data_IF_227438352935
#
_entry.id   IF_227438352935
#
_cell.length_a   1.000
_cell.length_b   1.000
_cell.length_c   1.000
_cell.angle_alpha   90.00
_cell.angle_beta   90.00
_cell.angle_gamma   90.00
#
_symmetry.space_group_name_H-M   'P 1'
#
loop_
_entity.id
_entity.type
_entity.pdbx_description
1 polymer ?
#
# COMPACT_ATOMS: atom_id res chain seq x y z
N UNK A 1 -9.07 3.31 -20.77
CA UNK A 1 -10.25 3.86 -19.72
C UNK A 1 -9.67 4.79 -18.80
N UNK A 2 -10.77 6.15 -19.06
CA UNK A 2 -10.53 7.10 -18.51
C UNK A 2 -11.79 6.69 -17.63
N UNK A 3 -11.42 7.02 -15.54
CA UNK A 3 -12.33 6.45 -15.13
C UNK A 3 -12.16 8.61 -14.34
N UNK A 4 -13.31 8.67 -15.15
CA UNK A 4 -13.70 9.99 -14.58
C UNK A 4 -14.60 9.98 -13.50
N UNK A 5 -13.76 10.47 -12.32
CA UNK A 5 -14.67 10.46 -10.67
C UNK A 5 -15.98 11.85 -10.83
N UNK A 6 -17.18 11.27 -10.59
CA UNK A 6 -18.10 12.39 -9.64
C UNK A 6 -18.61 11.25 -8.82
N UNK A 7 -18.43 11.31 -7.65
CA UNK A 7 -19.09 11.38 -6.73
C UNK A 7 -20.36 11.65 -6.26
N UNK A 8 -21.57 11.49 -6.84
CA UNK A 8 -23.05 11.71 -6.17
C UNK A 8 -23.62 10.91 -5.92
N UNK A 9 -23.74 10.46 -4.37
CA UNK A 9 -24.67 9.94 -3.95
C UNK A 9 -26.27 10.06 -4.33
N UNK A 10 -26.54 9.70 -5.46
CA UNK A 10 -27.89 9.82 -6.35
C UNK A 10 -28.50 8.08 -5.82
N UNK A 11 -29.29 8.13 -4.69
CA UNK A 11 -30.19 7.21 -4.59
C UNK A 11 -31.35 7.50 -5.44
N UNK A 12 -31.60 7.06 -6.14
CA UNK A 12 -32.95 6.79 -7.05
C UNK A 12 -33.98 5.13 -6.36
N UNK A 13 -35.30 6.09 -5.76
CA UNK A 13 -35.74 4.71 -5.26
C UNK A 13 -37.14 4.61 -6.39
N UNK A 14 -37.03 3.64 -7.35
CA UNK A 14 -38.10 2.85 -7.94
C UNK A 14 -38.82 1.83 -6.92
N UNK A 15 -40.14 2.51 -6.61
CA UNK A 15 -40.85 1.59 -5.39
C UNK A 15 -41.76 0.57 -6.49
N UNK A 16 -41.25 -0.60 -6.55
CA UNK A 16 -42.25 -2.10 -6.65
C UNK A 16 -41.89 -2.83 -5.94
N UNK A 17 -43.00 -3.10 -5.20
CA UNK A 17 -43.49 -3.76 -4.15
C UNK A 17 -43.26 -5.20 -4.39
N UNK A 18 -42.25 -6.25 -3.74
CA UNK A 18 -41.97 -7.56 -4.29
C UNK A 18 -40.36 -7.22 -3.87
N UNK A 19 -39.41 -6.44 -4.59
CA UNK A 19 -38.03 -6.29 -5.20
C UNK A 19 -37.02 -5.89 -3.66
N UNK A 20 -37.56 -5.32 -3.28
CA UNK A 20 -36.86 -4.46 -2.60
C UNK A 20 -35.56 -4.90 -0.95
N UNK A 21 -36.19 -6.05 -0.86
CA UNK A 21 -35.47 -7.01 0.56
C UNK A 21 -34.54 -7.85 0.39
N UNK A 22 -34.31 -8.23 -1.13
CA UNK A 22 -32.92 -9.18 -1.32
C UNK A 22 -31.77 -8.14 -1.73
N UNK A 23 -32.00 -6.95 -1.97
CA UNK A 23 -30.99 -5.98 -2.07
C UNK A 23 -30.41 -5.17 -0.80
N UNK A 24 -31.24 -5.58 0.32
CA UNK A 24 -31.24 -4.81 1.08
C UNK A 24 -30.15 -5.15 2.21
N UNK A 25 -30.44 -6.29 2.66
CA UNK A 25 -29.21 -7.40 3.26
C UNK A 25 -28.06 -7.29 2.37
N UNK A 26 -28.08 -7.69 1.14
CA UNK A 26 -26.70 -7.64 0.19
C UNK A 26 -25.85 -6.39 0.02
N UNK A 27 -26.62 -5.31 0.25
CA UNK A 27 -25.73 -3.92 0.49
C UNK A 27 -24.95 -4.24 1.95
N UNK A 28 -26.10 -4.46 3.30
CA UNK A 28 -25.36 -4.16 4.00
C UNK A 28 -24.58 -5.77 4.45
N UNK A 29 -24.56 -6.48 4.35
CA UNK A 29 -23.30 -7.54 3.96
C UNK A 29 -22.11 -6.83 3.55
N UNK A 30 -22.17 -6.28 2.46
CA UNK A 30 -20.87 -5.51 1.88
C UNK A 30 -20.73 -4.47 2.61
N UNK A 31 -21.19 -3.86 3.68
CA UNK A 31 -21.05 -2.60 4.45
C UNK A 31 -19.98 -2.85 5.69
N UNK A 32 -20.32 -4.36 5.62
CA UNK A 32 -19.55 -4.50 7.29
C UNK A 32 -18.07 -5.31 7.08
N UNK A 33 -18.20 -5.50 5.47
CA UNK A 33 -16.28 -5.94 5.24
C UNK A 33 -15.59 -5.11 4.00
N UNK A 34 -14.36 -4.56 4.59
CA UNK A 34 -13.81 -3.84 3.82
C UNK A 34 -12.96 -4.67 2.83
N UNK A 35 -12.80 -3.87 1.56
CA UNK A 35 -12.53 -4.55 0.06
C UNK A 35 -13.25 -5.50 -0.13
N UNK A 36 -14.47 -5.81 0.16
CA UNK A 36 -15.65 -6.83 -0.06
C UNK A 36 -16.10 -6.34 -1.43
N UNK A 37 -16.65 -7.49 -2.30
CA UNK A 37 -17.04 -7.07 -3.87
C UNK A 37 -18.17 -8.23 -3.58
N UNK A 38 -19.08 -8.27 -4.46
CA UNK A 38 -19.95 -9.29 -4.67
C UNK A 38 -20.46 -9.33 -6.31
N UNK A 39 -20.94 -10.52 -6.74
CA UNK A 39 -21.07 -10.33 -8.63
C UNK A 39 -22.65 -11.28 -8.49
N UNK A 40 -23.43 -10.21 -9.46
CA UNK A 40 -24.84 -10.90 -9.40
C UNK A 40 -25.30 -10.91 -10.86
N UNK A 41 -26.02 -11.93 -11.28
CA UNK A 41 -26.84 -12.13 -12.42
C UNK A 41 -27.77 -12.72 -12.72
N UNK A 42 -28.80 -10.98 -13.01
CA UNK A 42 -29.86 -11.18 -12.87
C UNK A 42 -30.68 -10.75 -14.21
N UNK A 43 -31.54 -11.13 -14.54
CA UNK A 43 -32.44 -10.41 -15.99
C UNK A 43 -31.31 -9.93 -17.01
N UNK A 44 -30.59 -10.88 -17.03
CA UNK A 44 -29.49 -10.91 -18.50
C UNK A 44 -28.70 -9.60 -18.05
N UNK A 45 -28.58 -9.17 -17.01
CA UNK A 45 -27.66 -8.00 -16.25
C UNK A 45 -26.96 -8.69 -15.67
N UNK A 46 -25.51 -8.20 -15.36
CA UNK A 46 -24.70 -8.76 -14.75
C UNK A 46 -24.11 -7.11 -14.03
N UNK A 47 -24.02 -7.54 -12.35
CA UNK A 47 -23.83 -6.69 -11.16
C UNK A 47 -22.70 -6.73 -10.60
N UNK A 48 -21.81 -5.45 -10.58
CA UNK A 48 -20.62 -5.84 -9.88
C UNK A 48 -20.56 -5.06 -8.72
N UNK A 49 -20.56 -4.78 -7.45
CA UNK A 49 -20.70 -3.82 -5.97
C UNK A 49 -19.91 -4.37 -5.41
N UNK A 50 -19.16 -3.27 -5.46
CA UNK A 50 -18.43 -3.14 -4.09
C UNK A 50 -18.35 -2.59 -2.98
N UNK A 51 -17.89 -2.49 -1.96
CA UNK A 51 -17.38 -1.78 -0.47
C UNK A 51 -17.40 -0.35 -0.62
N UNK A 52 -15.74 -0.69 -1.29
CA UNK A 52 -15.01 0.66 -1.48
C UNK A 52 -14.92 0.68 -2.52
N UNK A 53 -13.61 1.43 -3.48
CA UNK A 53 -12.89 1.33 -4.49
C UNK A 53 -11.63 -0.50 -4.57
N UNK A 54 -11.41 -0.95 -3.86
CA UNK A 54 -10.68 -1.68 -4.11
C UNK A 54 -11.40 -3.01 -4.20
N UNK A 55 -12.56 -3.22 -3.40
CA UNK A 55 -13.13 -4.07 -3.45
C UNK A 55 -14.08 -4.32 -4.91
N UNK A 56 -14.86 -2.80 -5.44
CA UNK A 56 -14.90 -2.97 -6.68
C UNK A 56 -13.92 -3.16 -7.62
N UNK A 57 -12.90 -2.52 -7.71
CA UNK A 57 -11.87 -3.13 -8.34
C UNK A 57 -11.44 -4.67 -8.58
N UNK A 58 -11.18 -5.50 -7.34
CA UNK A 58 -10.88 -6.68 -7.71
C UNK A 58 -12.69 -7.18 -7.80
N UNK A 59 -13.67 -7.15 -7.82
CA UNK A 59 -14.99 -7.42 -8.14
C UNK A 59 -15.25 -7.32 -10.18
N UNK A 60 -14.15 -6.56 -10.39
CA UNK A 60 -13.80 -6.47 -12.12
C UNK A 60 -13.14 -7.05 -12.42
N UNK A 61 -12.10 -7.80 -11.96
CA UNK A 61 -10.72 -8.29 -11.96
C UNK A 61 -11.39 -9.99 -11.76
N UNK A 62 -12.64 -10.02 -10.80
CA UNK A 62 -13.04 -11.39 -10.66
C UNK A 62 -13.50 -11.93 -11.92
N UNK A 63 -13.92 -11.04 -13.01
CA UNK A 63 -14.94 -11.06 -14.10
C UNK A 63 -13.62 -11.51 -15.66
N UNK A 64 -12.40 -10.56 -14.87
CA UNK A 64 -11.04 -10.46 -16.02
C UNK A 64 -10.76 -12.14 -15.63
N UNK A 65 -10.65 -12.67 -14.64
CA UNK A 65 -10.39 -14.10 -14.07
C UNK A 65 -11.29 -15.42 -15.19
N UNK A 66 -12.58 -14.85 -15.08
CA UNK A 66 -13.61 -15.85 -15.41
C UNK A 66 -13.61 -16.14 -16.62
N UNK A 67 -13.22 -14.49 -17.84
CA UNK A 67 -13.32 -15.18 -19.09
C UNK A 67 -11.64 -15.81 -19.19
N UNK A 68 -10.79 -15.74 -18.40
CA UNK A 68 -9.96 -16.49 -18.45
C UNK A 68 -7.97 -15.76 -19.04
N UNK A 69 -8.38 -15.00 -18.26
CA UNK A 69 -7.25 -13.67 -18.41
C UNK A 69 -6.31 -13.87 -17.50
N UNK A 70 -5.10 -14.49 -17.07
CA UNK A 70 -4.37 -14.74 -15.76
C UNK A 70 -4.02 -13.32 -15.28
N UNK A 71 -3.73 -13.15 -14.10
CA UNK A 71 -2.59 -12.17 -13.27
C UNK A 71 -1.44 -12.08 -14.12
N UNK A 72 -1.02 -12.96 -14.41
CA UNK A 72 0.57 -13.09 -15.26
C UNK A 72 0.41 -12.61 -16.47
N UNK A 73 -0.84 -12.59 -17.36
CA UNK A 73 -0.77 -12.17 -18.62
C UNK A 73 0.49 -11.63 -19.48
N UNK A 74 0.61 -10.51 -18.57
CA UNK A 74 2.18 -9.59 -19.01
C UNK A 74 3.38 -10.08 -18.37
N UNK A 75 3.05 -10.32 -17.16
CA UNK A 75 4.29 -10.99 -16.41
C UNK A 75 4.83 -11.30 -16.63
N UNK A 76 4.32 -12.88 -17.23
CA UNK A 76 5.08 -14.25 -17.25
C UNK A 76 4.26 -14.64 -18.82
N UNK A 77 4.15 -13.65 -19.98
CA UNK A 77 3.07 -14.01 -21.34
C UNK A 77 2.32 -14.67 -21.17
N UNK A 78 1.55 -14.99 -20.08
CA UNK A 78 0.47 -15.97 -20.12
C UNK A 78 -0.32 -16.25 -21.49
N UNK A 79 -0.59 -16.83 -21.95
CA UNK A 79 -1.76 -16.82 -23.41
C UNK A 79 -2.93 -16.33 -22.80
N UNK A 80 -3.84 -15.85 -23.76
CA UNK A 80 -5.23 -15.73 -23.32
C UNK A 80 -5.93 -16.38 -24.66
N UNK A 81 -6.43 -17.22 -24.41
CA UNK A 81 -7.43 -18.38 -25.12
C UNK A 81 -8.45 -17.06 -25.84
N UNK A 82 -9.16 -17.07 -27.15
CA UNK A 82 -10.12 -15.87 -27.99
C UNK A 82 -11.11 -16.92 -27.29
N UNK A 83 -12.26 -16.11 -26.65
CA UNK A 83 -13.72 -16.52 -26.55
C UNK A 83 -14.72 -15.78 -27.24
N UNK A 84 -15.47 -16.74 -28.46
CA UNK A 84 -16.47 -15.88 -28.89
C UNK A 84 -17.88 -15.73 -28.24
N UNK A 85 -17.93 -16.09 -26.76
CA UNK A 85 -18.86 -16.63 -26.20
C UNK A 85 -18.61 -16.62 -24.66
N UNK A 86 -19.20 -15.67 -23.46
CA UNK A 86 -19.00 -15.64 -22.36
C UNK A 86 -20.46 -15.61 -22.03
N UNK A 87 -20.68 -17.25 -21.08
CA UNK A 87 -22.26 -17.29 -20.53
C UNK A 87 -21.96 -17.42 -19.33
N UNK A 88 -22.72 -16.40 -18.28
CA UNK A 88 -22.89 -16.38 -16.72
C UNK A 88 -24.33 -16.82 -16.15
N UNK A 89 -24.13 -18.00 -15.41
CA UNK A 89 -25.38 -18.13 -15.66
C UNK A 89 -26.01 -17.50 -14.45
N UNK A 90 -27.84 -17.02 -15.11
CA UNK A 90 -28.44 -16.27 -14.32
C UNK A 90 -29.03 -17.43 -13.32
N UNK A 91 -29.07 -15.92 -11.97
CA UNK A 91 -28.97 -16.71 -10.71
C UNK A 91 -27.38 -16.63 -10.12
N UNK A 92 -26.37 -16.63 -10.32
CA UNK A 92 -25.36 -16.53 -10.24
C UNK A 92 -25.18 -15.24 -9.01
N UNK A 93 -24.84 -15.64 -7.84
CA UNK A 93 -24.62 -15.01 -6.40
C UNK A 93 -23.65 -15.23 -5.61
N UNK A 94 -22.39 -14.43 -6.12
CA UNK A 94 -20.72 -13.88 -5.56
C UNK A 94 -20.73 -13.18 -4.42
N UNK A 95 -20.67 -13.42 -3.44
CA UNK A 95 -20.40 -12.56 -2.02
C UNK A 95 -17.90 -12.76 -2.24
N UNK A 96 -17.70 -11.90 -1.32
CA UNK A 96 -16.35 -12.34 -1.55
C UNK A 96 -15.75 -11.49 -0.55
N UNK A 97 -14.68 -11.41 0.38
CA UNK A 97 -13.89 -10.51 0.63
C UNK A 97 -12.83 -11.21 1.37
N UNK A 98 -11.27 -10.40 1.76
CA UNK A 98 -10.33 -10.64 1.86
C UNK A 98 -10.48 -11.16 3.54
N UNK A 99 -9.48 -12.28 4.16
CA UNK A 99 -9.38 -13.06 5.14
C UNK A 99 -8.29 -12.27 5.75
N UNK A 100 -7.70 -11.25 5.24
CA UNK A 100 -6.25 -10.66 5.83
C UNK A 100 -5.97 -9.35 4.78
N UNK A 101 -6.54 -8.37 5.87
CA UNK A 101 -6.55 -6.67 5.84
C UNK A 101 -5.43 -6.62 4.32
N UNK A 102 -4.21 -6.60 5.18
CA UNK A 102 -3.34 -5.73 3.83
C UNK A 102 -2.53 -7.05 3.80
N UNK A 103 -2.12 -7.07 2.34
CA UNK A 103 -1.41 -8.66 1.63
C UNK A 103 -0.89 -7.53 0.21
N UNK A 104 0.61 -8.21 0.45
CA UNK A 104 1.28 -7.15 -0.78
C UNK A 104 2.61 -7.81 -0.61
N UNK A 105 3.34 -7.05 -1.34
CA UNK A 105 4.86 -7.50 -1.49
C UNK A 105 6.01 -6.65 -1.44
N UNK A 106 7.41 -6.72 -1.02
CA UNK A 106 8.33 -6.35 -1.08
C UNK A 106 9.23 -6.40 -2.14
N UNK A 107 9.48 -5.49 -2.73
CA UNK A 107 10.71 -5.15 -3.39
C UNK A 107 12.08 -5.03 -3.16
N UNK A 108 13.35 -6.02 -2.80
CA UNK A 108 14.34 -6.17 -2.22
C UNK A 108 15.01 -6.93 -3.16
N UNK A 109 16.49 -6.47 -3.26
CA UNK A 109 17.45 -7.30 -3.55
C UNK A 109 17.53 -7.27 -5.02
N UNK A 110 16.96 -5.81 -5.50
CA UNK A 110 16.26 -5.82 -7.04
C UNK A 110 17.64 -5.29 -7.67
N UNK A 111 18.83 -5.06 -7.39
CA UNK A 111 20.12 -5.02 -7.93
C UNK A 111 20.47 -5.01 -9.41
N UNK A 112 20.33 -6.24 -9.55
CA UNK A 112 20.46 -7.26 -10.98
C UNK A 112 19.59 -7.77 -11.43
N UNK A 113 18.57 -7.56 -11.33
CA UNK A 113 17.32 -8.17 -11.59
C UNK A 113 16.30 -6.55 -11.98
N UNK A 114 14.96 -6.63 -11.22
CA UNK A 114 13.85 -5.59 -12.01
C UNK A 114 14.33 -4.39 -11.36
N UNK A 115 15.45 -3.48 -11.06
CA UNK A 115 15.56 -2.07 -11.25
C UNK A 115 16.47 -1.77 -12.29
N UNK A 116 17.94 -2.72 -12.86
CA UNK A 116 18.16 -2.42 -14.40
C UNK A 116 17.32 -2.97 -15.23
N UNK A 117 16.39 -3.44 -15.29
CA UNK A 117 15.01 -3.85 -16.15
C UNK A 117 14.27 -2.79 -16.27
N UNK A 118 13.97 -2.09 -15.00
CA UNK A 118 13.18 -1.13 -15.48
C UNK A 118 13.88 0.09 -16.32
N UNK A 119 15.06 0.41 -15.82
CA UNK A 119 15.37 1.88 -15.94
C UNK A 119 16.28 1.91 -17.34
N UNK A 120 16.33 0.61 -18.05
CA UNK A 120 17.04 0.35 -19.03
C UNK A 120 16.39 -0.04 -19.97
N UNK A 121 15.13 -1.21 -19.97
CA UNK A 121 14.26 -1.60 -21.25
C UNK A 121 13.00 -1.11 -20.71
N UNK A 122 12.05 -1.69 -19.47
CA UNK A 122 11.01 -1.38 -19.67
C UNK A 122 10.21 0.20 -19.74
N UNK A 123 11.00 0.99 -18.84
CA UNK A 123 10.62 2.50 -18.62
C UNK A 123 12.13 3.01 -18.76
N UNK A 124 12.94 3.40 -20.25
CA UNK A 124 13.96 4.13 -19.85
C UNK A 124 14.29 5.12 -19.09
N UNK A 125 15.05 5.38 -18.32
CA UNK A 125 15.74 6.62 -17.43
C UNK A 125 16.87 6.98 -17.81
N UNK A 126 17.34 8.11 -18.08
CA UNK A 126 19.09 8.74 -17.91
C UNK A 126 19.13 8.83 -16.14
N UNK A 127 18.37 8.65 -15.59
CA UNK A 127 18.77 8.32 -13.82
C UNK A 127 18.77 6.69 -13.61
N UNK A 128 20.38 7.03 -13.68
CA UNK A 128 20.61 5.04 -12.38
C UNK A 128 19.53 4.82 -11.72
N UNK A 129 18.97 4.01 -11.70
CA UNK A 129 18.00 3.47 -10.86
C UNK A 129 16.63 3.75 -10.94
N UNK A 130 16.18 4.34 -11.27
CA UNK A 130 15.20 5.73 -11.62
C UNK A 130 14.16 4.48 -11.75
N UNK A 131 13.30 3.81 -10.91
CA UNK A 131 12.27 2.78 -11.67
C UNK A 131 10.79 3.59 -11.39
N UNK A 132 10.84 4.12 -12.40
CA UNK A 132 9.69 5.33 -12.54
C UNK A 132 7.90 4.73 -13.26
N UNK A 133 7.15 5.45 -13.05
CA UNK A 133 5.68 5.31 -13.17
C UNK A 133 4.96 4.26 -13.66
N UNK A 134 5.56 4.48 -14.77
CA UNK A 134 5.12 3.29 -15.30
C UNK A 134 5.62 1.70 -15.64
N UNK A 135 6.83 1.33 -14.77
CA UNK A 135 6.89 0.70 -13.92
C UNK A 135 6.18 -0.04 -13.10
N UNK A 136 6.13 0.94 -11.65
CA UNK A 136 5.43 0.85 -10.75
C UNK A 136 3.24 0.97 -11.11
N UNK A 137 3.28 1.26 -12.05
CA UNK A 137 2.24 1.15 -13.01
C UNK A 137 2.24 -0.61 -13.43
N UNK A 138 2.67 -1.19 -13.79
CA UNK A 138 2.83 -2.88 -13.90
C UNK A 138 2.80 -3.45 -12.78
N UNK A 139 3.35 -3.53 -12.05
CA UNK A 139 3.38 -3.63 -10.31
C UNK A 139 2.26 -3.50 -9.76
N UNK A 140 1.67 -2.57 -10.01
CA UNK A 140 0.41 -2.47 -9.04
C UNK A 140 -0.79 -2.93 -9.97
N UNK A 141 -0.85 -3.02 -11.08
CA UNK A 141 -1.76 -4.12 -12.06
C UNK A 141 -1.81 -5.15 -11.61
N UNK A 142 -0.40 -6.15 -11.84
CA UNK A 142 -0.24 -7.51 -10.95
C UNK A 142 -0.70 -7.66 -9.48
N UNK A 143 -0.38 -6.77 -8.92
CA UNK A 143 -1.05 -7.20 -7.64
C UNK A 143 -2.83 -7.32 -7.37
N UNK A 144 -3.76 -6.20 -8.23
CA UNK A 144 -4.51 -5.58 -8.04
C UNK A 144 -4.95 -7.02 -8.84
N UNK A 145 -4.12 -7.61 -9.93
CA UNK A 145 -4.60 -9.16 -10.53
C UNK A 145 -4.76 -10.70 -9.74
N UNK A 146 -3.93 -9.68 -8.19
CA UNK A 146 -3.55 -11.01 -7.53
C UNK A 146 -4.61 -10.27 -6.46
N UNK A 147 -5.31 -9.72 -6.19
CA UNK A 147 -6.43 -9.22 -5.09
C UNK A 147 -5.41 -8.90 -4.03
N UNK A 148 -4.27 -8.14 -3.88
CA UNK A 148 -3.21 -7.64 -3.38
C UNK A 148 -3.60 -5.82 -2.94
N UNK A 149 -3.24 -5.47 -1.99
CA UNK A 149 -3.39 -4.11 -1.94
C UNK A 149 -2.20 -3.32 -1.17
N UNK A 150 -1.53 -4.20 -0.64
CA UNK A 150 0.04 -3.70 -0.14
C UNK A 150 1.38 -3.64 -0.97
N UNK A 151 2.20 -2.47 -1.01
CA UNK A 151 3.43 -2.63 -1.64
C UNK A 151 4.61 -1.76 -1.05
N UNK A 152 5.27 -2.60 -0.88
CA UNK A 152 7.00 -2.36 -0.08
C UNK A 152 7.74 -1.66 -1.12
N UNK A 153 8.36 -0.43 -1.95
CA UNK A 153 8.75 0.33 -2.67
C UNK A 153 10.48 -0.62 -3.07
N UNK A 154 11.23 -0.73 -3.59
CA UNK A 154 12.55 -0.46 -4.01
C UNK A 154 13.21 0.05 -3.36
N UNK A 155 14.54 0.00 -2.73
CA UNK A 155 15.17 0.83 -1.76
C UNK A 155 16.34 0.73 -1.73
N UNK A 156 17.24 0.10 -2.17
CA UNK A 156 18.62 -0.15 -1.93
C UNK A 156 19.11 0.84 -2.45
N UNK A 157 20.12 0.97 -2.24
CA UNK A 157 21.38 2.50 -2.56
C UNK A 157 21.14 2.46 -3.88
N UNK A 158 21.36 1.45 -5.07
CA UNK A 158 21.37 1.48 -5.92
C UNK A 158 19.98 2.03 -6.66
N UNK A 159 19.00 2.28 -6.13
CA UNK A 159 17.22 2.99 -6.51
C UNK A 159 17.10 4.09 -5.81
N UNK A 160 16.73 5.02 -6.95
CA UNK A 160 16.37 6.29 -6.57
C UNK A 160 15.01 6.34 -5.97
N UNK A 161 14.88 6.88 -4.73
CA UNK A 161 14.09 6.43 -3.86
C UNK A 161 12.48 6.92 -4.26
N UNK A 162 11.41 5.99 -3.90
CA UNK A 162 10.08 6.17 -4.48
C UNK A 162 9.25 7.08 -4.50
N UNK A 163 9.74 7.76 -3.49
CA UNK A 163 8.88 9.27 -3.24
C UNK A 163 9.54 10.49 -3.48
N UNK A 164 11.12 10.35 -4.25
CA UNK A 164 12.01 11.07 -4.87
C UNK A 164 11.80 11.16 -6.61
N UNK A 165 10.93 9.96 -7.00
CA UNK A 165 10.58 9.98 -8.51
C UNK A 165 9.30 10.40 -8.59
N UNK A 166 9.26 11.51 -9.47
CA UNK A 166 8.07 11.68 -9.74
C UNK A 166 7.34 11.44 -10.41
N UNK A 167 5.92 10.81 -10.12
CA UNK A 167 5.02 10.60 -10.72
C UNK A 167 4.83 9.10 -10.03
N UNK A 168 5.56 8.62 -9.03
CA UNK A 168 5.12 7.47 -8.52
C UNK A 168 4.34 7.09 -7.53
N UNK A 169 4.26 8.33 -6.64
CA UNK A 169 3.25 8.52 -5.46
C UNK A 169 1.60 8.42 -6.39
N UNK A 170 1.59 9.74 -7.25
CA UNK A 170 0.16 9.63 -7.54
C UNK A 170 -0.36 8.50 -8.61
N UNK A 171 1.05 7.22 -8.92
CA UNK A 171 0.54 6.02 -9.68
C UNK A 171 -0.18 5.12 -8.60
N UNK A 172 0.38 5.18 -7.41
CA UNK A 172 -0.07 4.15 -5.91
C UNK A 172 -1.29 4.41 -6.14
N UNK A 173 -1.25 5.84 -5.55
CA UNK A 173 -3.08 6.83 -5.37
C UNK A 173 -3.76 6.29 -6.53
N UNK A 174 -3.72 6.37 -7.77
CA UNK A 174 -4.59 5.69 -8.41
C UNK A 174 -4.88 4.46 -8.47
N UNK A 175 -4.06 3.58 -8.46
CA UNK A 175 -3.81 2.43 -8.46
C UNK A 175 -5.34 1.80 -6.79
N UNK A 176 -5.06 3.19 -6.09
CA UNK A 176 -5.25 2.37 -4.96
C UNK A 176 -4.56 1.85 -4.10
N UNK A 177 -3.09 1.53 -4.24
CA UNK A 177 -2.43 0.79 -3.46
C UNK A 177 -1.69 1.28 -1.89
N UNK A 178 -2.21 -0.02 -1.10
CA UNK A 178 -1.68 1.52 -0.02
C UNK A 178 -0.21 0.66 0.37
N UNK A 179 0.42 2.22 0.50
CA UNK A 179 2.27 2.17 0.44
C UNK A 179 2.79 1.60 1.66
N UNK A 180 3.57 1.34 2.48
CA UNK A 180 4.36 0.60 3.41
C UNK A 180 5.53 1.00 3.40
N UNK A 181 7.04 0.66 3.82
CA UNK A 181 8.27 0.70 3.88
C UNK A 181 8.77 -0.21 5.11
N UNK A 182 9.76 -0.55 5.04
CA UNK A 182 10.47 -1.48 5.29
C UNK A 182 10.72 -1.55 7.10
N UNK A 183 11.31 -1.98 7.46
CA UNK A 183 11.52 -1.72 9.11
C UNK A 183 12.38 -1.00 9.25
N UNK A 184 13.70 -0.19 8.69
CA UNK A 184 14.41 0.82 8.78
C UNK A 184 14.31 1.85 8.39
N UNK A 185 12.84 1.71 7.70
CA UNK A 185 12.30 2.87 6.68
C UNK A 185 11.22 4.07 7.20
N UNK A 186 10.84 4.33 8.84
CA UNK A 186 10.04 5.03 9.03
C UNK A 186 9.81 6.09 8.89
N UNK A 187 8.10 6.66 9.11
CA UNK A 187 7.54 7.61 8.44
C UNK A 187 7.44 7.69 7.07
N UNK A 188 7.56 6.14 6.14
CA UNK A 188 7.47 6.67 4.80
C UNK A 188 9.13 7.28 3.95
N UNK A 189 9.69 7.14 4.95
CA UNK A 189 10.98 7.67 4.91
C UNK A 189 12.34 6.69 4.25
N UNK A 190 12.55 6.36 3.25
CA UNK A 190 13.93 5.65 2.80
C UNK A 190 15.15 6.50 3.21
N UNK A 191 15.57 5.94 4.33
CA UNK A 191 16.61 6.37 5.04
C UNK A 191 17.84 6.46 3.83
N UNK A 192 17.73 5.09 3.76
CA UNK A 192 19.43 4.56 3.04
C UNK A 192 19.64 5.64 1.75
N UNK A 193 18.59 6.14 1.16
CA UNK A 193 18.74 6.89 -0.29
C UNK A 193 18.72 8.23 0.32
N UNK A 194 17.27 8.76 1.17
CA UNK A 194 16.82 9.92 1.08
C UNK A 194 17.79 11.18 2.16
N UNK A 195 18.06 10.26 3.10
CA UNK A 195 18.99 11.16 4.35
C UNK A 195 20.28 11.77 3.88
N UNK A 196 21.20 11.55 3.12
CA UNK A 196 21.89 11.85 2.39
C UNK A 196 22.10 13.02 1.72
N UNK A 197 19.88 13.34 1.17
CA UNK A 197 20.01 14.37 0.56
C UNK A 197 18.86 15.11 0.79
N UNK A 198 18.11 15.09 1.55
CA UNK A 198 17.34 15.70 2.60
C UNK A 198 17.74 15.73 3.98
N UNK A 199 18.52 14.98 5.25
CA UNK A 199 19.01 15.23 5.91
C UNK A 199 19.93 16.27 6.33
N UNK A 200 19.91 15.95 7.74
CA UNK A 200 21.01 17.12 8.24
C UNK A 200 21.96 15.88 9.25
N UNK A 201 23.31 16.50 9.37
CA UNK A 201 23.87 15.55 10.48
C UNK A 201 23.94 13.95 10.31
N UNK A 202 24.30 13.45 11.49
CA UNK A 202 23.76 11.85 11.80
C UNK A 202 22.66 11.70 11.57
N UNK A 203 22.43 10.69 11.08
CA UNK A 203 21.36 9.71 11.35
C UNK A 203 20.67 9.05 12.62
N UNK A 204 20.39 10.13 13.77
CA UNK A 204 20.74 9.91 15.17
C UNK A 204 19.74 10.08 15.74
N UNK A 205 18.67 9.53 16.82
CA UNK A 205 17.54 9.82 17.17
C UNK A 205 18.14 11.26 18.63
N UNK A 206 18.98 10.16 18.83
CA UNK A 206 19.18 10.00 20.58
C UNK A 206 19.95 11.93 20.57
N UNK A 207 21.22 12.10 19.55
CA UNK A 207 21.96 12.87 19.73
C UNK A 207 21.58 14.07 18.65
N UNK A 208 20.56 13.67 17.74
CA UNK A 208 20.22 14.94 16.43
C UNK A 208 18.71 14.88 16.18
N UNK A 209 18.01 14.69 17.24
CA UNK A 209 16.32 14.89 17.35
C UNK A 209 15.46 15.07 15.85
N UNK A 210 16.06 16.60 16.42
CA UNK A 210 15.32 17.91 16.20
C UNK A 210 14.89 17.63 14.34
N UNK A 211 16.58 17.40 13.60
CA UNK A 211 17.14 17.06 12.03
C UNK A 211 16.53 15.80 11.51
N UNK A 212 16.16 14.55 12.64
CA UNK A 212 15.21 13.61 12.29
C UNK A 212 13.70 13.63 12.40
N UNK A 213 13.14 14.47 13.10
CA UNK A 213 11.72 14.88 13.55
C UNK A 213 11.22 15.66 12.25
N UNK A 214 12.46 16.85 11.45
CA UNK A 214 11.97 17.09 10.60
C UNK A 214 12.02 16.50 8.90
N UNK A 215 12.66 16.04 9.15
CA UNK A 215 12.92 14.58 8.16
C UNK A 215 11.75 13.69 7.45
N UNK A 216 11.12 13.41 8.75
CA UNK A 216 9.95 12.55 8.88
C UNK A 216 8.83 13.34 8.57
N UNK A 217 8.68 14.33 8.99
CA UNK A 217 8.01 15.28 9.01
C UNK A 217 7.21 15.75 7.56
N UNK A 218 8.34 16.02 7.41
CA UNK A 218 8.22 16.72 5.19
C UNK A 218 7.33 15.52 4.93
N UNK A 219 7.64 14.14 5.07
CA UNK A 219 6.96 13.38 3.89
C UNK A 219 5.66 12.94 4.97
N UNK A 220 5.70 13.35 5.73
CA UNK A 220 4.24 12.89 6.73
C UNK A 220 3.17 13.92 5.92
N UNK A 221 3.36 15.07 6.48
CA UNK A 221 2.64 16.19 5.65
C UNK A 221 2.39 16.02 3.90
N UNK A 222 3.21 15.67 2.99
CA UNK A 222 3.39 15.33 2.00
C UNK A 222 2.18 14.11 1.71
N UNK A 223 1.79 13.20 2.47
CA UNK A 223 1.29 11.71 2.35
C UNK A 223 -0.41 12.03 3.06
N UNK A 224 -0.62 13.35 3.60
CA UNK A 224 -2.00 13.14 4.52
C UNK A 224 -3.14 12.35 3.42
N UNK A 225 -3.21 13.02 2.27
CA UNK A 225 -4.55 12.32 1.57
C UNK A 225 -3.89 10.77 0.56
N UNK A 226 -3.22 10.11 0.82
CA UNK A 226 -2.61 9.19 0.84
C UNK A 226 -2.59 7.89 1.53
N UNK A 227 -2.99 6.72 0.62
CA UNK A 227 -3.32 4.76 1.72
C UNK A 227 -1.98 4.72 1.42
N UNK A 228 -1.28 4.74 3.48
CA UNK A 228 -0.22 4.52 3.87
C UNK A 228 -0.33 3.41 4.85
N UNK A 229 0.81 2.77 5.04
CA UNK A 229 1.27 2.19 6.62
C UNK A 229 2.54 2.41 7.34
N UNK A 230 2.25 3.59 8.49
CA UNK A 230 3.19 4.04 8.69
C UNK A 230 4.08 3.17 9.68
N UNK A 231 5.27 2.83 8.89
CA UNK A 231 6.48 2.02 10.28
C UNK A 231 6.68 2.68 11.22
N UNK A 232 6.91 2.46 12.08
CA UNK A 232 7.17 2.97 13.16
C UNK A 232 8.61 2.59 14.40
N UNK A 233 9.28 3.38 14.99
CA UNK A 233 10.60 2.82 15.45
C UNK A 233 11.63 3.61 14.38
N UNK A 234 12.59 2.78 14.97
CA UNK A 234 13.95 3.81 14.16
C UNK A 234 14.81 2.05 13.83
N UNK A 235 15.93 2.29 12.91
CA UNK A 235 17.18 1.52 12.98
C UNK A 235 17.97 2.39 12.38
N UNK A 236 19.33 1.64 11.86
CA UNK A 236 20.10 2.63 11.53
C UNK A 236 19.93 2.70 9.69
N UNK A 237 20.73 3.40 9.01
CA UNK A 237 21.03 4.12 7.87
C UNK A 237 20.75 2.46 7.14
N UNK A 238 19.67 1.61 6.33
CA UNK A 238 19.55 0.37 5.43
C UNK A 238 19.79 -0.31 6.81
N UNK A 239 20.34 -1.47 6.80
CA UNK A 239 20.27 -2.43 8.11
C UNK A 239 21.01 -2.19 9.53
N UNK A 240 21.82 -1.16 9.39
CA UNK A 240 22.61 -1.12 10.48
C UNK A 240 21.62 -0.96 12.32
N UNK A 241 22.52 -0.70 12.73
CA UNK A 241 22.20 -0.84 14.04
C UNK A 241 21.51 0.97 14.53
N UNK A 242 20.67 0.93 15.20
CA UNK A 242 20.48 3.05 15.83
C UNK A 242 21.49 3.45 16.21
N UNK A 243 21.84 4.65 16.14
CA UNK A 243 22.95 5.45 16.36
C UNK A 243 22.78 6.02 17.76
N UNK A 244 23.33 6.15 19.00
CA UNK A 244 23.31 7.08 19.81
C UNK A 244 22.70 5.81 20.89
N UNK A 245 22.57 4.86 20.44
CA UNK A 245 21.92 4.04 21.54
C UNK A 245 23.12 3.11 21.79
N UNK A 246 23.61 2.45 22.84
CA UNK A 246 24.89 1.29 22.67
C UNK A 246 24.41 -0.29 23.51
N UNK A 247 23.44 0.08 24.51
CA UNK A 247 22.40 -0.69 25.56
C UNK A 247 21.62 -0.87 24.96
N UNK A 248 20.62 -2.09 25.27
CA UNK A 248 19.89 -2.70 24.92
C UNK A 248 18.43 -1.62 26.27
N UNK A 249 18.60 -1.52 27.11
CA UNK A 249 18.56 -0.49 27.43
C UNK A 249 17.73 1.18 27.09
N UNK A 250 19.38 1.38 26.65
CA UNK A 250 18.94 2.67 25.75
C UNK A 250 18.12 2.67 24.40
N UNK A 251 17.97 1.51 23.91
CA UNK A 251 17.75 1.64 22.81
C UNK A 251 15.98 1.34 23.14
N UNK A 252 15.95 0.97 23.84
CA UNK A 252 14.01 0.57 24.60
C UNK A 252 13.59 1.95 25.19
N UNK A 253 14.15 2.73 25.81
CA UNK A 253 13.98 4.19 26.54
C UNK A 253 14.03 5.11 24.89
N UNK A 254 14.92 5.21 24.29
CA UNK A 254 15.03 5.88 22.87
C UNK A 254 13.31 5.27 22.02
N UNK A 255 13.45 4.05 21.73
CA UNK A 255 12.18 3.93 20.80
C UNK A 255 10.86 3.91 21.60
N UNK A 256 10.82 4.10 22.72
CA UNK A 256 9.55 4.74 23.10
C UNK A 256 9.58 6.05 23.34
N UNK A 257 10.30 6.62 23.23
CA UNK A 257 10.48 8.35 23.16
C UNK A 257 10.46 8.83 21.28
N UNK A 258 10.70 7.90 20.48
CA UNK A 258 10.44 7.74 19.15
C UNK A 258 8.72 7.66 19.01
N UNK A 259 8.22 6.40 19.35
CA UNK A 259 6.69 6.09 19.00
C UNK A 259 5.86 7.27 19.55
N UNK A 260 5.82 8.10 20.87
CA UNK A 260 5.50 9.42 21.28
C UNK A 260 5.49 10.40 20.04
N UNK A 261 6.77 10.84 19.67
CA UNK A 261 7.17 11.93 18.42
C UNK A 261 6.31 11.54 17.30
N UNK A 262 6.27 10.12 16.84
CA UNK A 262 5.81 9.47 15.83
C UNK A 262 4.71 9.79 15.48
N UNK A 263 4.36 9.54 16.85
CA UNK A 263 2.47 9.51 17.03
C UNK A 263 2.18 10.52 16.87
N UNK A 264 2.51 11.49 17.80
CA UNK A 264 2.35 12.95 17.62
C UNK A 264 2.02 13.76 16.49
N UNK A 265 3.46 13.03 15.83
CA UNK A 265 3.52 13.90 14.31
C UNK A 265 2.26 13.01 13.67
N UNK A 266 1.54 11.40 13.39
CA UNK A 266 0.71 11.74 13.12
C UNK A 266 -0.73 12.06 13.55
N UNK A 267 -0.62 12.23 14.58
CA UNK A 267 -1.77 13.08 14.96
C UNK A 267 -1.94 14.69 14.85
N UNK A 268 -0.66 14.89 14.36
CA UNK A 268 -0.86 16.89 14.25
C UNK A 268 -1.11 17.15 12.99
N UNK A 269 -0.99 15.85 11.77
CA UNK A 269 -0.58 16.22 10.75
C UNK A 269 -1.58 15.46 9.97
N UNK A 270 -1.81 14.31 10.25
CA UNK A 270 -2.55 13.20 9.32
C UNK A 270 -3.81 13.37 9.73
N UNK A 271 -4.55 12.53 11.32
CA UNK A 271 -5.55 12.29 11.70
C UNK A 271 -5.67 12.70 13.64
N UNK A 272 -6.23 13.24 13.73
CA UNK A 272 -6.22 13.55 15.43
C UNK A 272 -6.33 12.20 16.33
N UNK A 273 -7.19 11.52 15.73
CA UNK A 273 -7.55 9.87 16.25
C UNK A 273 -6.44 9.19 15.89
N UNK A 274 -5.17 8.71 16.11
CA UNK A 274 -4.03 8.49 15.51
C UNK A 274 -4.52 6.84 15.36
N UNK A 275 -5.57 6.32 16.00
CA UNK A 275 -6.26 4.95 16.20
C UNK A 275 -6.12 4.35 14.64
N UNK A 276 -6.87 6.12 13.96
CA UNK A 276 -7.53 5.62 12.89
C UNK A 276 -6.38 5.72 11.74
N UNK A 277 -5.33 5.64 12.13
CA UNK A 277 -4.19 5.83 11.11
C UNK A 277 -3.16 4.45 11.18
N UNK A 278 -3.44 3.80 10.25
CA UNK A 278 -2.60 2.26 10.14
C UNK A 278 -1.27 2.45 10.49
N UNK A 279 -0.53 2.08 11.13
CA UNK A 279 1.24 1.77 11.95
C UNK A 279 1.14 0.31 11.70
N UNK A 280 2.77 0.37 11.76
CA UNK A 280 3.44 -1.16 11.95
C UNK A 280 4.27 -0.96 12.61
N UNK A 281 4.81 -1.73 13.72
CA UNK A 281 6.09 -1.81 14.37
C UNK A 281 6.76 -3.80 14.28
N UNK A 282 8.00 -3.54 13.36
CA UNK A 282 8.53 -4.45 12.94
C UNK A 282 9.73 -4.43 13.75
N UNK A 283 9.18 -5.51 14.85
CA UNK A 283 11.18 -5.96 15.35
C UNK A 283 11.78 -6.90 14.93
N UNK A 284 12.30 -6.12 13.74
CA UNK A 284 13.26 -7.26 13.13
C UNK A 284 15.03 -6.61 13.75
N UNK A 285 15.73 -8.22 13.69
CA UNK A 285 16.93 -8.56 14.03
C UNK A 285 16.99 -7.89 15.89
N UNK A 286 18.24 -6.91 15.56
CA UNK A 286 18.37 -6.86 17.29
C UNK A 286 17.30 -6.34 17.69
N UNK A 287 16.52 -5.26 16.60
CA UNK A 287 14.83 -4.88 17.94
C UNK A 287 13.66 -6.16 18.52
N UNK A 288 14.29 -7.11 18.25
CA UNK A 288 13.24 -8.21 18.42
C UNK A 288 14.01 -8.42 19.88
N UNK A 289 15.13 -8.28 20.62
CA UNK A 289 15.44 -8.34 21.86
C UNK A 289 15.05 -7.36 22.49
N UNK A 290 14.81 -6.10 22.39
CA UNK A 290 14.45 -4.73 23.31
C UNK A 290 12.90 -5.17 22.97
N UNK A 291 12.34 -5.30 22.30
CA UNK A 291 10.66 -5.96 22.05
C UNK A 291 10.96 -6.71 23.45
N UNK A 292 11.68 -7.98 23.21
CA UNK A 292 11.19 -9.17 23.96
C UNK A 292 12.00 -8.35 26.14
N UNK A 293 12.49 -7.23 26.22
CA UNK A 293 12.85 -6.67 27.25
C UNK A 293 11.18 -6.11 27.65
N UNK A 294 10.39 -6.56 27.40
CA UNK A 294 8.55 -5.90 27.51
C UNK A 294 8.87 -4.44 27.11
N UNK A 295 9.21 -4.23 26.05
CA UNK A 295 8.90 -2.73 25.51
C UNK A 295 7.20 -2.72 24.94
N UNK A 296 6.75 -1.75 25.97
CA UNK A 296 5.24 -1.46 25.28
C UNK A 296 5.15 -0.84 23.71
N UNK A 297 4.06 -1.29 23.00
CA UNK A 297 4.16 -1.25 21.81
C UNK A 297 3.04 -0.71 21.99
N UNK A 298 2.39 0.68 21.61
CA UNK A 298 1.19 1.61 21.64
C UNK A 298 -0.22 1.22 20.31
#
# INVERSE_FOLDING_TARGET
MHIGGNYCYSTAFLRIRGFYISYKKFIEDLKNHKEAYAIQVKNDKIYIVGSEKRGTAYGILEISRRIGVSPWEWWADSHIAKKTTLTLKNGLNLFEHPSVVHRGIFLNDEDFGINPWSYLNYEPSKTKGQMGPKTHARIFELLLRLRANTFWPAMHEVTEAFYQTAGNKEMADKYGIVMGTSHCEPMMRNANTEWKIDGKGNYDYVNNRVSVLKFWEERVKQLKNSDNIYTLGIRGVHDGKMQGANTLQEQKDAIISIFKDQRDMIKNFLNPDVEKVPQVFIPYKEVLDVYNMGLEVP
#
